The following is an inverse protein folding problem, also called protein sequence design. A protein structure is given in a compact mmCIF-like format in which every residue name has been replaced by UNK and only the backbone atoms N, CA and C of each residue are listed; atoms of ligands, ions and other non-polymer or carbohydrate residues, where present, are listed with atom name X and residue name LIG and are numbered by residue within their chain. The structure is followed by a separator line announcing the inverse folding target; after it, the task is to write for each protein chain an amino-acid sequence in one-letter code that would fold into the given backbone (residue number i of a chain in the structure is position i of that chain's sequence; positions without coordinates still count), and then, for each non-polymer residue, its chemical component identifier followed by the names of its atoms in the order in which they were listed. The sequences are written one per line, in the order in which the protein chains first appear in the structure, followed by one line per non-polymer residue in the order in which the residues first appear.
data_IF_898034190776
#
_entry.id   IF_898034190776
#
_cell.length_a   1.000
_cell.length_b   1.000
_cell.length_c   1.000
_cell.angle_alpha   90.00
_cell.angle_beta   90.00
_cell.angle_gamma   90.00
#
_symmetry.space_group_name_H-M   'P 1'
#
loop_
_entity.id
_entity.type
_entity.pdbx_description
1 polymer ?
#
# COMPACT_ATOMS: atom_id res chain seq x y z
N UNK A 1 -7.89 -3.91 -25.32
CA UNK A 1 -7.95 -3.85 -23.87
C UNK A 1 -7.40 -3.01 -23.27
N UNK A 2 -7.63 -1.94 -22.29
CA UNK A 2 -6.35 -0.98 -21.80
C UNK A 2 -6.13 -1.91 -20.11
N UNK A 3 -4.89 -2.02 -20.32
CA UNK A 3 -4.24 -2.72 -19.37
C UNK A 3 -4.78 -2.41 -17.94
N UNK A 4 -5.49 -3.27 -16.94
CA UNK A 4 -5.44 -2.88 -15.53
C UNK A 4 -7.11 -2.95 -15.22
N UNK A 5 -7.47 -3.24 -16.21
CA UNK A 5 -9.46 -3.13 -16.67
C UNK A 5 -9.71 -4.66 -16.73
N UNK A 6 -10.79 -5.02 -16.28
CA UNK A 6 -11.61 -6.30 -15.97
C UNK A 6 -13.06 -5.32 -16.99
N UNK A 7 -13.65 -6.12 -18.11
CA UNK A 7 -14.43 -5.42 -19.19
C UNK A 7 -16.13 -6.64 -17.76
N UNK A 8 -16.55 -6.20 -17.87
CA UNK A 8 -17.76 -6.05 -17.02
C UNK A 8 -19.56 -6.00 -18.76
N UNK A 9 -19.43 -7.18 -18.88
CA UNK A 9 -21.07 -6.68 -19.44
C UNK A 9 -22.25 -6.75 -18.68
N UNK A 10 -23.46 -5.84 -18.83
CA UNK A 10 -24.26 -6.17 -18.29
C UNK A 10 -25.70 -6.35 -18.88
N UNK A 11 -26.39 -7.29 -18.62
CA UNK A 11 -27.23 -7.73 -19.47
C UNK A 11 -28.93 -7.54 -18.77
N UNK A 12 -29.73 -7.38 -19.08
CA UNK A 12 -31.11 -7.82 -18.62
C UNK A 12 -32.09 -6.51 -18.86
N UNK A 13 -33.49 -6.79 -18.86
CA UNK A 13 -34.49 -5.58 -18.94
C UNK A 13 -34.23 -4.76 -18.25
N UNK A 14 -33.53 -4.57 -16.52
CA UNK A 14 -33.28 -3.75 -15.19
C UNK A 14 -32.26 -2.42 -16.25
N UNK A 15 -31.27 -2.88 -17.03
CA UNK A 15 -30.18 -2.53 -17.10
C UNK A 15 -30.56 -1.59 -18.24
N UNK A 16 -31.69 -2.27 -19.34
CA UNK A 16 -32.14 -1.35 -20.55
C UNK A 16 -33.19 -0.37 -20.41
N UNK A 17 -33.77 -0.25 -19.11
CA UNK A 17 -34.52 0.87 -18.31
C UNK A 17 -34.15 1.72 -18.06
N UNK A 18 -32.68 1.89 -17.71
CA UNK A 18 -32.03 2.65 -16.30
C UNK A 18 -31.16 3.84 -17.65
N UNK A 19 -31.38 3.05 -18.79
CA UNK A 19 -30.08 3.86 -20.05
C UNK A 19 -29.01 3.62 -19.71
N UNK A 20 -28.37 2.29 -18.69
CA UNK A 20 -26.76 2.47 -18.09
C UNK A 20 -26.36 1.80 -19.49
N UNK A 21 -24.80 2.05 -19.31
CA UNK A 21 -24.04 1.66 -20.17
C UNK A 21 -23.97 -0.17 -20.14
N UNK A 22 -23.90 -0.83 -21.60
CA UNK A 22 -24.17 -2.29 -21.60
C UNK A 22 -23.13 -3.12 -21.23
N UNK A 23 -21.85 -1.90 -20.69
CA UNK A 23 -20.42 -2.36 -20.11
C UNK A 23 -19.74 -1.42 -19.08
N UNK A 24 -18.80 -1.95 -18.35
CA UNK A 24 -18.22 -1.58 -17.06
C UNK A 24 -16.92 -1.52 -17.20
N UNK A 25 -16.05 -1.11 -16.94
CA UNK A 25 -14.66 -1.05 -16.60
C UNK A 25 -14.66 -1.42 -15.13
N UNK A 26 -13.92 -2.65 -14.96
CA UNK A 26 -13.34 -2.71 -13.52
C UNK A 26 -11.56 -2.34 -12.93
N UNK A 27 -11.26 -2.03 -12.37
CA UNK A 27 -10.19 -2.12 -12.09
C UNK A 27 -9.97 -3.82 -11.58
N UNK A 28 -8.70 -4.24 -12.19
CA UNK A 28 -8.18 -5.73 -11.83
C UNK A 28 -7.00 -6.03 -11.41
N UNK A 29 -6.14 -4.46 -10.56
CA UNK A 29 -5.51 -4.36 -9.48
C UNK A 29 -5.87 -4.11 -8.70
N UNK A 30 -5.64 -5.11 -7.90
CA UNK A 30 -6.00 -4.72 -6.03
C UNK A 30 -4.94 -4.75 -5.53
N UNK A 31 -5.21 -4.52 -3.80
CA UNK A 31 -4.06 -4.23 -2.80
C UNK A 31 -5.33 -4.38 -1.39
N UNK A 32 -4.73 -5.39 -0.45
CA UNK A 32 -5.24 -4.98 0.83
C UNK A 32 -4.44 -3.86 1.67
N UNK A 33 -5.46 -2.98 2.59
CA UNK A 33 -5.05 -1.68 2.75
C UNK A 33 -5.53 -2.43 4.92
N UNK A 34 -4.27 -2.32 5.52
CA UNK A 34 -5.11 -3.02 7.03
C UNK A 34 -5.21 -1.73 7.95
N UNK A 35 -6.45 -1.65 8.54
CA UNK A 35 -6.89 -0.57 9.42
C UNK A 35 -5.52 -0.06 10.73
N UNK A 36 -4.57 -0.66 11.04
CA UNK A 36 -3.28 -0.46 11.76
C UNK A 36 -2.97 0.89 11.27
N UNK A 37 -3.33 0.89 9.76
CA UNK A 37 -2.12 2.08 9.02
C UNK A 37 -2.93 3.38 9.17
N UNK A 38 -3.89 3.76 9.48
CA UNK A 38 -4.70 4.93 9.52
C UNK A 38 -4.33 6.01 10.55
N UNK A 39 -3.35 5.85 11.66
CA UNK A 39 -2.78 6.37 12.23
C UNK A 39 -1.75 7.43 11.32
N UNK A 40 -0.85 6.58 10.74
CA UNK A 40 -0.03 7.20 9.38
C UNK A 40 -0.57 7.82 8.58
N UNK A 41 -2.04 7.54 7.47
CA UNK A 41 -2.70 7.79 6.80
C UNK A 41 -3.01 9.19 7.17
N UNK A 42 -3.90 9.27 8.18
CA UNK A 42 -3.96 10.89 8.72
C UNK A 42 -3.04 11.72 8.48
N UNK A 43 -1.72 11.78 8.92
CA UNK A 43 -0.80 12.62 8.73
C UNK A 43 -0.09 12.65 7.42
N UNK A 44 -0.77 12.23 5.93
CA UNK A 44 -0.71 12.73 5.10
C UNK A 44 -1.31 13.68 4.04
N UNK A 45 -1.21 14.42 3.67
CA UNK A 45 -1.64 15.64 2.88
C UNK A 45 -2.45 14.32 1.65
N UNK A 46 -3.81 14.80 1.03
CA UNK A 46 -4.70 14.41 0.03
C UNK A 46 -3.66 13.97 -1.29
N UNK A 47 -2.59 14.49 -1.95
CA UNK A 47 -2.09 14.09 -2.96
C UNK A 47 -0.80 13.20 -2.64
N UNK A 48 -0.23 13.24 -1.31
CA UNK A 48 0.55 12.17 -1.19
C UNK A 48 0.04 11.04 -0.60
N UNK A 49 -1.25 10.96 -0.15
CA UNK A 49 -1.72 9.68 -0.14
C UNK A 49 -2.26 9.01 -1.02
N UNK A 50 -2.99 9.60 -2.07
CA UNK A 50 -2.94 9.00 -3.74
C UNK A 50 -2.06 8.80 -4.19
N UNK A 51 -0.96 9.06 -3.82
CA UNK A 51 0.32 8.72 -4.18
C UNK A 51 0.79 7.34 -3.29
N UNK A 52 0.62 7.41 -1.88
CA UNK A 52 0.78 5.90 -1.49
C UNK A 52 -0.17 4.66 -2.71
N UNK A 53 -1.61 5.16 -2.17
CA UNK A 53 -2.34 4.35 -3.05
C UNK A 53 -1.92 3.96 -4.44
N UNK A 54 -1.67 4.64 -4.97
CA UNK A 54 -0.73 4.15 -6.48
C UNK A 54 0.43 3.04 -6.46
N UNK A 55 1.44 3.92 -5.22
CA UNK A 55 2.43 2.68 -4.94
C UNK A 55 2.05 1.02 -4.73
N UNK A 56 0.80 1.00 -3.81
CA UNK A 56 0.76 0.18 -3.60
C UNK A 56 0.04 -0.85 -4.82
N UNK A 57 -0.99 -0.53 -5.81
CA UNK A 57 -1.50 -0.55 -7.25
C UNK A 57 0.03 -1.30 -7.51
N UNK A 58 0.91 -0.58 -7.84
CA UNK A 58 1.94 -0.95 -8.59
C UNK A 58 3.02 -2.09 -8.29
N UNK A 59 2.98 -2.45 -6.91
CA UNK A 59 3.58 -3.19 -5.91
C UNK A 59 3.68 -4.39 -6.79
N UNK A 60 4.47 -5.41 -6.91
CA UNK A 60 4.92 -6.58 -7.01
C UNK A 60 4.03 -7.54 -5.64
N UNK A 61 3.41 -8.30 -6.00
CA UNK A 61 2.90 -9.18 -5.47
C UNK A 61 3.83 -10.32 -4.69
N UNK A 62 4.94 -10.78 -4.82
CA UNK A 62 5.84 -11.58 -4.27
C UNK A 62 6.56 -10.51 -3.39
N UNK A 63 6.68 -9.90 -3.73
CA UNK A 63 7.65 -9.06 -2.95
C UNK A 63 7.70 -7.77 -1.83
N UNK A 64 5.95 -7.22 -2.60
CA UNK A 64 5.54 -5.79 -2.09
C UNK A 64 6.19 -4.55 -2.53
N UNK A 65 7.73 -5.08 -3.17
CA UNK A 65 8.44 -3.95 -3.67
C UNK A 65 7.85 -3.18 -5.03
N UNK A 66 8.02 -2.21 -4.79
CA UNK A 66 8.44 -1.32 -5.96
C UNK A 66 9.16 -0.38 -6.72
N UNK A 67 10.32 0.01 -7.86
CA UNK A 67 10.83 0.85 -8.19
C UNK A 67 10.48 2.45 -8.39
N UNK A 68 11.02 3.17 -7.57
CA UNK A 68 10.31 4.28 -7.68
C UNK A 68 11.43 5.21 -8.36
N UNK A 69 10.91 4.76 -9.67
CA UNK A 69 12.06 6.36 -10.78
C UNK A 69 11.61 7.33 -11.22
N UNK A 70 11.92 8.18 -12.14
CA UNK A 70 11.29 9.07 -12.69
C UNK A 70 10.28 8.57 -13.48
N UNK A 71 10.36 7.56 -14.09
CA UNK A 71 9.20 6.90 -15.18
C UNK A 71 8.09 6.74 -14.32
N UNK A 72 8.21 6.24 -13.28
CA UNK A 72 6.57 5.66 -12.12
C UNK A 72 6.21 7.48 -11.39
N UNK A 73 7.00 7.93 -11.45
CA UNK A 73 6.41 9.44 -10.54
C UNK A 73 5.94 10.09 -11.68
N UNK A 74 6.11 10.24 -13.27
CA UNK A 74 5.01 10.67 -14.69
C UNK A 74 4.31 10.00 -14.36
N UNK A 75 4.36 8.68 -14.77
CA UNK A 75 3.14 7.80 -14.69
C UNK A 75 1.66 7.89 -13.81
N UNK A 76 2.48 8.59 -12.54
CA UNK A 76 1.29 8.77 -11.67
C UNK A 76 1.23 10.40 -11.91
N UNK A 77 1.69 11.17 -12.14
CA UNK A 77 1.43 12.39 -12.59
C UNK A 77 0.51 12.89 -13.79
N UNK A 78 0.90 11.94 -14.92
CA UNK A 78 -0.17 11.72 -15.87
C UNK A 78 -1.50 10.81 -15.54
N UNK A 79 -1.18 9.65 -14.94
CA UNK A 79 -2.93 9.14 -14.42
C UNK A 79 -3.34 10.43 -13.23
N UNK A 80 -2.83 11.22 -12.44
CA UNK A 80 -3.89 12.36 -11.68
C UNK A 80 -4.48 13.33 -12.96
N UNK A 81 -3.17 14.10 -13.76
CA UNK A 81 -3.42 14.36 -14.55
C UNK A 81 -5.02 14.32 -15.75
N UNK A 82 -5.03 12.85 -15.87
CA UNK A 82 -6.22 12.22 -17.07
C UNK A 82 -7.62 12.03 -15.99
N UNK A 83 -7.05 11.87 -14.77
CA UNK A 83 -8.36 11.42 -13.46
C UNK A 83 -9.04 13.19 -13.00
N UNK A 84 -8.43 13.72 -12.74
CA UNK A 84 -8.87 14.88 -12.37
C UNK A 84 -9.09 16.22 -13.38
N UNK A 85 -9.01 15.41 -14.73
CA UNK A 85 -9.40 16.11 -16.23
C UNK A 85 -8.90 17.55 -15.84
N UNK A 86 -7.51 17.28 -16.12
CA UNK A 86 -5.98 18.93 -15.72
C UNK A 86 -6.11 19.15 -14.61
N UNK A 87 -7.46 19.12 -13.40
CA UNK A 87 -7.53 20.34 -12.35
C UNK A 87 -6.62 20.36 -11.59
N UNK A 88 -6.14 19.50 -11.20
CA UNK A 88 -4.86 18.95 -10.63
C UNK A 88 -3.29 18.38 -11.17
N UNK A 89 -2.49 19.07 -11.23
CA UNK A 89 -0.96 19.35 -11.44
C UNK A 89 -0.31 19.11 -10.70
N UNK A 90 0.93 18.13 -10.79
CA UNK A 90 2.04 18.11 -9.82
C UNK A 90 2.93 18.19 -10.81
N UNK A 91 4.25 18.44 -9.80
CA UNK A 91 5.52 18.57 -10.41
C UNK A 91 6.20 17.18 -9.71
N UNK A 92 7.99 16.94 -10.31
CA UNK A 92 8.17 15.86 -9.85
C UNK A 92 8.85 16.22 -8.55
N UNK A 93 9.14 17.23 -7.62
CA UNK A 93 9.64 17.66 -7.11
C UNK A 93 8.66 17.56 -5.85
N UNK A 94 7.39 17.80 -5.94
CA UNK A 94 6.17 17.92 -5.34
C UNK A 94 6.17 16.18 -5.12
N UNK A 95 6.30 14.79 -6.19
CA UNK A 95 6.00 13.33 -5.97
C UNK A 95 7.50 13.39 -5.23
N UNK A 96 8.77 14.00 -5.23
CA UNK A 96 9.95 13.25 -4.51
C UNK A 96 9.72 13.85 -2.71
N UNK A 97 8.89 14.91 -2.46
CA UNK A 97 8.21 15.20 -1.30
C UNK A 97 7.65 14.39 -0.56
N UNK A 98 6.54 13.94 -1.66
CA UNK A 98 5.36 12.52 -0.88
C UNK A 98 6.53 11.23 -0.34
N UNK A 99 7.26 11.23 -1.48
CA UNK A 99 8.50 9.84 -1.18
C UNK A 99 9.15 10.18 -0.05
N UNK A 100 9.83 11.48 0.31
CA UNK A 100 10.34 11.56 1.68
C UNK A 100 9.29 11.14 3.18
N UNK A 101 8.02 12.07 2.65
CA UNK A 101 7.15 11.88 3.88
C UNK A 101 6.54 10.09 4.11
N UNK A 102 6.52 9.66 2.93
CA UNK A 102 6.40 8.05 3.13
C UNK A 102 7.17 7.22 3.59
N UNK A 103 8.70 7.63 3.37
CA UNK A 103 9.77 6.64 3.83
C UNK A 103 9.42 7.39 5.50
N UNK A 104 9.09 8.34 6.16
CA UNK A 104 9.58 9.19 7.20
C UNK A 104 8.35 8.32 8.24
N UNK A 105 7.24 7.93 7.55
CA UNK A 105 6.46 7.66 7.97
C UNK A 105 6.25 5.89 8.28
N UNK A 106 7.34 5.12 7.94
CA UNK A 106 7.49 3.72 7.47
C UNK A 106 6.30 3.52 6.94
N UNK A 107 5.77 3.89 5.52
CA UNK A 107 4.82 3.87 4.73
C UNK A 107 5.72 2.74 3.36
N UNK A 108 6.98 3.25 3.36
CA UNK A 108 8.10 2.96 2.68
C UNK A 108 9.55 2.57 2.87
N UNK A 109 9.52 1.26 2.98
CA UNK A 109 10.80 1.00 3.43
C UNK A 109 11.74 0.77 2.26
N UNK A 110 13.22 1.10 2.64
CA UNK A 110 14.34 0.91 1.21
C UNK A 110 14.37 -0.25 1.79
N UNK A 111 14.89 -0.65 0.36
CA UNK A 111 15.47 -1.96 -0.30
C UNK A 111 17.14 -2.21 -0.03
N UNK A 112 17.34 -3.20 1.25
CA UNK A 112 18.75 -2.67 1.40
C UNK A 112 19.67 -3.40 0.37
N UNK A 113 19.10 -4.21 -0.58
CA UNK A 113 20.09 -4.68 -1.17
C UNK A 113 20.20 -4.16 -3.09
N UNK A 114 18.97 -3.10 -3.22
CA UNK A 114 19.04 -2.34 -4.57
C UNK A 114 18.68 -1.08 -4.52
N UNK A 115 19.58 -0.37 -5.26
CA UNK A 115 19.17 1.23 -5.05
C UNK A 115 18.03 1.44 -5.95
N UNK A 116 16.81 2.32 -5.58
CA UNK A 116 16.26 3.24 -6.03
C UNK A 116 14.64 1.64 -6.14
N UNK A 117 14.70 0.73 -5.40
CA UNK A 117 13.74 0.01 -5.11
C UNK A 117 13.27 0.36 -3.59
N UNK A 118 12.23 0.32 -3.34
CA UNK A 118 11.33 0.38 -2.03
C UNK A 118 10.19 -0.44 -1.63
N UNK A 119 9.83 -1.40 -0.33
CA UNK A 119 9.07 -2.47 -0.03
C UNK A 119 8.06 -1.26 0.36
N UNK A 120 6.64 -1.45 0.16
CA UNK A 120 5.41 -1.14 0.50
C UNK A 120 5.53 -1.84 1.64
N UNK A 121 5.54 -1.08 2.79
CA UNK A 121 5.31 -2.03 4.49
C UNK A 121 4.27 -2.82 4.49
N UNK A 122 4.55 -4.34 4.67
CA UNK A 122 3.46 -5.48 5.08
C UNK A 122 3.10 -5.20 6.13
N UNK A 123 3.16 -4.67 6.75
CA UNK A 123 2.18 -4.03 8.39
C UNK A 123 1.33 -3.44 7.58
N UNK A 124 1.24 -2.93 6.82
CA UNK A 124 0.22 -2.02 6.57
C UNK A 124 -0.74 -1.85 5.24
N UNK A 125 0.23 -2.08 4.22
CA UNK A 125 -0.65 -2.80 2.78
C UNK A 125 0.19 -3.74 2.18
N UNK A 126 -0.73 -5.09 1.48
CA UNK A 126 -0.08 -6.16 0.94
C UNK A 126 -0.61 -6.49 -0.30
N UNK A 127 -0.65 -7.66 -1.37
CA UNK A 127 -1.20 -7.25 -2.57
C UNK A 127 -1.05 -8.96 -2.22
N UNK A 128 -0.28 -9.88 -1.70
CA UNK A 128 -0.12 -11.07 -1.49
C UNK A 128 -1.25 -11.55 -0.32
N UNK A 129 -1.36 -12.87 -0.22
CA UNK A 129 -2.53 -13.96 0.84
C UNK A 129 -1.90 -13.07 2.02
N UNK A 130 -2.45 -13.08 3.81
CA UNK A 130 -2.64 -13.35 4.46
C UNK A 130 -1.37 -13.83 5.30
N UNK A 131 -1.21 -15.48 4.37
CA UNK A 131 0.03 -16.57 5.02
C UNK A 131 1.02 -15.88 4.61
N UNK A 132 1.25 -15.24 2.97
CA UNK A 132 2.28 -14.55 2.27
C UNK A 132 3.04 -13.54 2.91
N UNK A 133 2.37 -12.60 3.30
CA UNK A 133 2.21 -11.38 4.38
C UNK A 133 3.01 -11.60 5.84
N UNK A 134 2.49 -12.64 6.43
CA UNK A 134 3.05 -12.81 7.47
C UNK A 134 4.22 -13.56 7.33
N UNK A 135 4.77 -14.54 6.22
CA UNK A 135 5.79 -14.83 6.33
C UNK A 135 7.31 -14.01 5.90
N UNK A 136 6.67 -13.00 4.79
CA UNK A 136 6.90 -11.63 4.20
C UNK A 136 7.74 -11.11 5.45
N UNK A 137 6.65 -10.77 5.97
CA UNK A 137 7.23 -9.61 7.89
C UNK A 137 7.88 -10.33 8.70
N UNK A 138 7.82 -11.50 8.78
CA UNK A 138 8.87 -12.61 9.47
C UNK A 138 10.39 -12.30 9.33
N UNK A 139 10.64 -12.76 7.63
CA UNK A 139 11.65 -12.85 7.07
C UNK A 139 12.21 -11.47 7.08
N UNK A 140 11.78 -10.14 6.78
CA UNK A 140 11.89 -8.67 6.81
C UNK A 140 12.64 -8.50 8.30
N UNK A 141 11.82 -8.95 9.49
CA UNK A 141 12.62 -8.76 10.90
C UNK A 141 13.70 -9.71 11.05
N UNK A 142 14.15 -10.81 10.17
CA UNK A 142 15.19 -11.85 10.85
C UNK A 142 16.07 -11.27 9.79
N UNK A 143 16.04 -10.70 8.66
CA UNK A 143 17.08 -9.85 7.76
C UNK A 143 17.80 -8.60 8.78
N UNK A 144 16.74 -7.72 8.55
CA UNK A 144 17.03 -6.58 9.68
C UNK A 144 17.60 -7.10 10.87
N UNK A 145 17.36 -7.59 11.56
CA UNK A 145 18.03 -7.86 12.59
C UNK A 145 19.51 -8.62 12.28
N UNK A 146 19.72 -9.70 11.66
CA UNK A 146 20.88 -10.25 11.41
C UNK A 146 21.77 -8.89 11.05
N UNK A 147 21.38 -7.98 10.04
CA UNK A 147 22.32 -6.60 9.60
C UNK A 147 21.94 -5.57 10.65
N UNK A 148 21.53 -5.45 12.08
CA UNK A 148 21.65 -4.90 12.93
C UNK A 148 21.20 -3.35 12.37
N UNK A 149 20.11 -3.60 11.75
CA UNK A 149 19.09 -2.45 11.20
C UNK A 149 17.90 -2.20 12.22
N UNK A 150 17.30 -1.33 12.09
CA UNK A 150 16.10 -0.62 12.97
C UNK A 150 14.89 -1.10 12.36
N UNK A 151 14.14 -1.84 13.93
CA UNK A 151 12.86 -2.63 13.42
C UNK A 151 11.74 -1.45 13.67
N UNK A 152 11.96 -0.14 13.74
CA UNK A 152 11.28 0.41 13.61
C UNK A 152 10.39 0.41 12.76
N UNK A 153 9.02 0.43 12.66
CA UNK A 153 7.40 0.42 11.62
C UNK A 153 7.38 -1.05 11.40
N UNK A 154 8.44 -2.33 11.31
CA UNK A 154 7.61 -3.27 11.69
C UNK A 154 7.16 -4.11 12.94
N UNK A 155 7.40 -3.39 14.04
CA UNK A 155 6.80 -4.25 15.14
C UNK A 155 6.10 -3.31 15.63
N UNK A 156 5.40 -3.80 16.59
CA UNK A 156 4.30 -3.35 16.87
C UNK A 156 4.32 -2.82 17.96
N UNK A 157 4.72 -1.41 18.44
CA UNK A 157 5.56 -0.69 19.91
C UNK A 157 4.28 -0.74 20.79
N UNK A 158 3.39 -1.55 21.92
CA UNK A 158 3.07 -1.00 23.02
C UNK A 158 1.71 -0.56 22.79
N UNK A 159 1.00 0.21 21.89
CA UNK A 159 -0.62 0.52 21.79
C UNK A 159 -1.07 -0.56 21.17
N UNK A 160 -0.46 -1.54 19.99
CA UNK A 160 -1.28 -2.91 19.62
C UNK A 160 -1.04 -3.51 20.41
N UNK A 161 -0.74 -3.86 21.89
CA UNK A 161 -0.58 -4.89 22.86
C UNK A 161 -0.82 -4.99 23.45
N UNK A 162 -2.18 -4.08 23.77
CA UNK A 162 -3.38 -4.02 24.82
C UNK A 162 -4.58 -4.40 24.77
N UNK A 163 -5.06 -4.84 23.47
CA UNK A 163 -6.40 -4.96 23.44
C UNK A 163 -6.85 -6.24 23.46
N UNK A 164 -6.28 -7.35 23.77
CA UNK A 164 -6.25 -8.62 23.97
C UNK A 164 -6.09 -8.83 25.59
N UNK A 165 -7.21 -8.83 26.34
CA UNK A 165 -7.58 -9.08 27.92
C UNK A 165 -7.27 -10.72 27.78
N UNK A 166 -6.12 -10.77 28.24
CA UNK A 166 -6.35 -12.25 28.71
C UNK A 166 -4.99 -12.44 30.22
N UNK A 167 -6.17 -12.13 31.19
CA UNK A 167 -5.17 -12.56 32.50
C UNK A 167 -4.94 -13.65 32.49
N UNK A 168 -3.63 -14.08 32.51
CA UNK A 168 -2.72 -15.55 32.73
C UNK A 168 -2.77 -15.59 34.34
N UNK A 169 -3.99 -16.45 34.90
CA UNK A 169 -3.66 -16.46 36.14
C UNK A 169 -2.37 -17.61 36.30
N UNK A 170 -1.50 -16.60 37.46
CA UNK A 170 -0.46 -17.61 37.80
C UNK A 170 -1.03 -18.63 39.23
N UNK A 171 -0.82 -19.59 38.45
CA UNK A 171 -1.17 -21.01 39.79
C UNK A 171 0.28 -20.86 40.43
N UNK A 172 -0.09 -20.29 41.73
CA UNK A 172 0.88 -20.83 43.01
C UNK A 172 0.78 -22.10 43.76
N UNK A 173 2.07 -22.88 43.23
CA UNK A 173 2.38 -24.38 43.81
C UNK A 173 2.37 -24.11 45.36
N UNK A 174 1.71 -25.07 46.24
CA UNK A 174 2.48 -25.30 47.19
C UNK A 174 1.76 -26.81 47.40
#
# INVERSE_FOLDING_TARGET
MKEGYEVITLSGKAVSKLGAPSSMLIASRCFSLYFNCQHLLIQLPPPARSFFDFLCEEMRADTNSVIIDNKLKELFIGRIRQITSKKVTLSIESVNKYVLRLKKLNLILRHEQQKGYYLINPKYAAKCSKKARLAMIKKMIEERAMFEKDLQGLLATGVDANSDGQSVSAKSGK
#
